data_IF_945959794487
#
_entry.id   IF_945959794487
#
_cell.length_a   1.000
_cell.length_b   1.000
_cell.length_c   1.000
_cell.angle_alpha   90.00
_cell.angle_beta   90.00
_cell.angle_gamma   90.00
#
_symmetry.space_group_name_H-M   'P 1'
#
loop_
_entity.id
_entity.type
_entity.pdbx_description
1 polymer ?
#
# COMPACT_ATOMS: atom_id res chain seq x y z
N UNK A 1 -2.65 -17.11 -8.69
CA UNK A 1 -1.21 -17.23 -8.90
C UNK A 1 -1.14 -16.06 -8.08
N UNK A 2 -0.24 -15.80 -7.44
CA UNK A 2 0.31 -14.98 -6.37
C UNK A 2 0.22 -13.39 -6.86
N UNK A 3 -0.35 -12.55 -6.42
CA UNK A 3 -0.26 -11.08 -6.49
C UNK A 3 1.25 -10.43 -6.66
N UNK A 4 1.94 -11.30 -6.15
CA UNK A 4 3.17 -10.26 -6.29
C UNK A 4 4.71 -11.66 -6.05
N UNK A 5 5.25 -11.49 -6.79
CA UNK A 5 6.66 -12.32 -7.05
C UNK A 5 7.28 -11.97 -6.05
N UNK A 6 7.96 -13.53 -5.21
CA UNK A 6 8.92 -13.24 -3.76
C UNK A 6 10.06 -14.21 -4.41
N UNK A 7 11.30 -13.47 -4.36
CA UNK A 7 12.59 -14.57 -3.95
C UNK A 7 13.47 -13.79 -2.81
N UNK A 8 14.14 -14.52 -2.79
CA UNK A 8 15.27 -15.04 -1.39
C UNK A 8 16.63 -15.71 -1.92
N UNK A 9 17.72 -15.19 -1.81
CA UNK A 9 18.72 -15.98 -2.15
C UNK A 9 19.98 -15.92 -1.15
N UNK A 10 21.03 -16.77 -0.53
CA UNK A 10 22.07 -16.40 0.46
C UNK A 10 23.03 -16.76 -0.03
N UNK A 11 24.57 -16.31 0.26
CA UNK A 11 26.00 -16.82 -0.30
C UNK A 11 26.96 -16.59 1.01
N UNK A 12 27.53 -17.47 0.55
CA UNK A 12 28.88 -17.51 1.91
C UNK A 12 30.23 -16.66 1.22
N UNK A 13 30.19 -15.63 1.94
CA UNK A 13 31.14 -14.84 1.28
C UNK A 13 32.30 -14.78 0.88
N UNK A 14 32.89 -15.99 1.97
CA UNK A 14 34.35 -17.02 1.61
C UNK A 14 34.15 -17.37 0.59
N UNK A 15 33.19 -18.01 0.08
CA UNK A 15 32.75 -18.55 -1.62
C UNK A 15 33.03 -17.60 -2.83
N UNK A 16 32.50 -16.56 -3.11
CA UNK A 16 32.61 -15.75 -3.58
C UNK A 16 34.36 -15.20 -3.75
N UNK A 17 34.78 -14.47 -2.72
CA UNK A 17 36.20 -14.39 -2.59
C UNK A 17 37.18 -15.28 -2.89
N UNK A 18 37.01 -16.78 -2.57
CA UNK A 18 37.55 -17.81 -3.67
C UNK A 18 37.69 -17.77 -4.59
N UNK A 19 36.19 -17.56 -5.48
CA UNK A 19 35.98 -17.50 -6.88
C UNK A 19 36.38 -16.50 -7.81
N UNK A 20 36.32 -15.06 -7.10
CA UNK A 20 36.97 -13.74 -7.91
C UNK A 20 38.74 -13.71 -7.54
N UNK A 21 39.32 -14.36 -6.67
CA UNK A 21 40.65 -14.44 -6.50
C UNK A 21 40.97 -16.22 -7.54
N UNK A 22 40.39 -16.67 -8.02
CA UNK A 22 40.84 -18.11 -8.32
C UNK A 22 40.44 -17.92 -10.22
N UNK A 23 39.11 -16.63 -10.04
CA UNK A 23 38.74 -16.77 -11.89
C UNK A 23 38.62 -15.48 -11.71
N UNK A 24 40.01 -14.20 -11.75
CA UNK A 24 39.37 -12.54 -12.05
C UNK A 24 38.33 -12.57 -13.36
N UNK A 25 38.18 -13.49 -13.95
CA UNK A 25 37.39 -13.05 -15.34
C UNK A 25 35.55 -13.13 -14.72
N UNK A 26 35.58 -13.90 -13.38
CA UNK A 26 34.42 -14.02 -13.36
C UNK A 26 33.46 -12.79 -13.02
N UNK A 27 34.43 -11.75 -12.55
CA UNK A 27 33.85 -10.18 -12.05
C UNK A 27 32.85 -9.95 -13.27
N UNK A 28 34.10 -10.00 -14.46
CA UNK A 28 33.62 -9.06 -15.64
C UNK A 28 32.74 -9.73 -16.19
N UNK A 29 32.29 -11.06 -16.17
CA UNK A 29 31.40 -11.70 -16.73
C UNK A 29 29.77 -11.69 -15.88
N UNK A 30 29.58 -11.75 -14.69
CA UNK A 30 29.10 -11.99 -13.99
C UNK A 30 27.91 -10.39 -13.53
N UNK A 31 28.94 -9.17 -13.03
CA UNK A 31 28.90 -8.02 -12.39
C UNK A 31 28.78 -7.10 -13.72
N UNK A 32 28.29 -5.68 -13.54
CA UNK A 32 28.04 -4.54 -14.26
C UNK A 32 29.24 -3.91 -14.50
N UNK A 33 29.77 -2.86 -14.67
CA UNK A 33 30.90 -2.04 -14.87
C UNK A 33 30.31 -1.37 -13.31
N UNK A 34 29.16 -0.71 -13.14
CA UNK A 34 28.98 -0.04 -12.13
C UNK A 34 28.89 -0.84 -10.85
N UNK A 35 28.28 -1.95 -10.86
CA UNK A 35 28.32 -2.77 -9.75
C UNK A 35 29.83 -3.40 -9.36
N UNK A 36 30.77 -3.52 -9.99
CA UNK A 36 32.08 -3.57 -9.93
C UNK A 36 32.78 -2.63 -9.57
N UNK A 37 32.61 -1.17 -10.03
CA UNK A 37 33.06 -0.03 -9.44
C UNK A 37 32.58 0.44 -7.80
N UNK A 38 31.37 0.09 -7.86
CA UNK A 38 30.69 0.70 -6.70
C UNK A 38 31.09 -0.81 -5.30
N UNK A 39 31.34 -2.25 -5.75
CA UNK A 39 32.10 -3.01 -4.77
C UNK A 39 33.55 -2.73 -4.33
N UNK A 40 34.06 -2.28 -5.42
CA UNK A 40 35.54 -1.66 -4.94
C UNK A 40 35.77 -0.93 -4.65
N UNK A 41 35.00 -0.20 -4.46
CA UNK A 41 34.89 1.29 -3.74
C UNK A 41 34.72 0.97 -2.03
N UNK A 42 34.38 -0.08 -1.81
CA UNK A 42 33.89 -0.71 -0.33
C UNK A 42 35.13 -1.18 0.57
N UNK A 43 35.23 -1.08 1.37
CA UNK A 43 35.72 -1.35 2.77
C UNK A 43 36.41 -3.07 2.56
N UNK A 44 34.95 -3.92 2.05
CA UNK A 44 35.25 -5.29 2.40
C UNK A 44 34.54 -5.75 0.63
N UNK A 45 34.96 -5.77 -0.71
CA UNK A 45 34.76 -5.80 -2.20
C UNK A 45 33.82 -7.51 -1.57
N UNK A 46 34.44 -8.06 -1.47
CA UNK A 46 33.58 -9.39 -1.40
C UNK A 46 32.95 -9.72 -1.05
N UNK A 47 32.05 -8.74 0.18
CA UNK A 47 30.98 -8.88 0.95
C UNK A 47 29.67 -8.38 -0.33
N UNK A 48 30.13 -7.32 -0.70
CA UNK A 48 29.58 -6.25 -1.82
C UNK A 48 28.89 -7.17 -2.46
N UNK A 49 29.95 -7.48 -3.20
CA UNK A 49 29.82 -8.70 -4.51
C UNK A 49 28.85 -10.02 -4.17
N UNK A 50 28.92 -10.55 -2.58
CA UNK A 50 28.57 -12.11 -2.64
C UNK A 50 26.78 -10.88 -2.41
N UNK A 51 26.62 -9.73 -1.90
CA UNK A 51 25.40 -8.90 -1.80
C UNK A 51 24.59 -8.72 -3.23
N UNK A 52 25.23 -8.30 -4.02
CA UNK A 52 25.27 -8.33 -5.59
C UNK A 52 24.69 -9.18 -5.91
N UNK A 53 25.37 -10.25 -6.18
CA UNK A 53 24.48 -11.55 -6.55
C UNK A 53 23.83 -12.65 -5.59
N UNK A 54 23.71 -12.40 -4.55
CA UNK A 54 22.34 -12.87 -3.84
C UNK A 54 21.21 -11.73 -4.39
N UNK A 55 21.47 -10.67 -4.32
CA UNK A 55 19.89 -9.79 -5.02
C UNK A 55 19.69 -10.07 -6.44
N UNK A 56 20.52 -10.22 -7.49
CA UNK A 56 20.27 -10.67 -8.45
C UNK A 56 19.23 -11.84 -8.71
N UNK A 57 19.79 -13.17 -7.77
CA UNK A 57 19.28 -14.58 -7.69
C UNK A 57 17.87 -14.06 -6.78
N UNK A 58 17.74 -13.60 -6.29
CA UNK A 58 15.99 -12.94 -5.40
C UNK A 58 15.30 -12.52 -6.44
N UNK A 59 16.04 -11.80 -7.52
CA UNK A 59 15.11 -10.78 -8.16
C UNK A 59 15.09 -11.98 -9.45
N UNK A 60 15.81 -12.61 -10.08
CA UNK A 60 15.79 -13.75 -10.49
C UNK A 60 14.14 -14.77 -10.66
N UNK A 61 13.68 -15.16 -9.53
CA UNK A 61 13.42 -15.92 -8.82
C UNK A 61 11.86 -15.38 -8.31
N UNK A 62 12.05 -14.02 -7.63
CA UNK A 62 10.81 -12.93 -8.05
C UNK A 62 10.14 -13.06 -9.18
N UNK A 63 10.65 -13.03 -10.57
CA UNK A 63 10.28 -12.63 -11.62
C UNK A 63 10.30 -14.24 -12.46
N UNK A 64 10.28 -15.46 -11.54
CA UNK A 64 10.19 -16.50 -11.79
C UNK A 64 10.96 -17.11 -13.37
N UNK A 65 11.92 -16.63 -13.27
CA UNK A 65 13.08 -16.55 -14.81
C UNK A 65 14.31 -16.81 -13.97
N UNK A 66 15.46 -17.39 -15.21
CA UNK A 66 16.76 -18.09 -14.51
C UNK A 66 17.87 -17.90 -15.62
N UNK A 67 19.07 -17.30 -15.50
CA UNK A 67 19.89 -17.18 -16.80
C UNK A 67 19.96 -18.38 -17.63
N UNK A 68 19.32 -18.17 -18.61
CA UNK A 68 19.11 -19.14 -20.10
C UNK A 68 18.59 -18.61 -20.98
N UNK A 69 18.53 -19.34 -21.88
CA UNK A 69 17.48 -18.56 -23.67
C UNK A 69 17.33 -17.36 -23.75
N UNK A 70 18.62 -16.84 -23.78
CA UNK A 70 19.06 -15.23 -23.81
C UNK A 70 18.60 -14.19 -22.60
N UNK A 71 18.70 -14.67 -21.35
CA UNK A 71 18.85 -14.04 -20.45
C UNK A 71 20.22 -14.05 -20.04
N UNK A 72 20.78 -12.97 -20.24
CA UNK A 72 22.54 -12.99 -19.84
C UNK A 72 22.15 -12.38 -18.33
N UNK A 73 23.69 -13.21 -17.26
CA UNK A 73 23.16 -12.71 -15.99
C UNK A 73 23.31 -10.93 -15.48
N UNK A 74 23.94 -10.23 -16.91
CA UNK A 74 24.16 -8.50 -15.85
C UNK A 74 22.59 -8.29 -16.47
N UNK A 75 21.87 -8.53 -16.94
CA UNK A 75 20.53 -8.65 -17.61
C UNK A 75 19.71 -7.73 -16.32
N UNK A 76 20.14 -8.51 -15.07
CA UNK A 76 20.09 -8.12 -13.47
C UNK A 76 20.58 -7.46 -12.77
N UNK A 77 20.85 -6.27 -12.69
CA UNK A 77 22.14 -5.21 -11.64
C UNK A 77 21.39 -4.54 -10.72
N UNK A 78 22.28 -4.42 -9.38
CA UNK A 78 21.76 -3.38 -9.00
C UNK A 78 22.43 -2.15 -8.15
N UNK A 79 21.66 -1.15 -8.46
CA UNK A 79 22.37 0.31 -8.82
C UNK A 79 22.16 0.48 -7.16
N UNK A 80 23.60 1.29 -7.04
CA UNK A 80 23.62 2.15 -5.59
C UNK A 80 23.41 3.74 -5.98
N UNK A 81 22.77 4.40 -5.62
CA UNK A 81 22.76 6.16 -5.81
C UNK A 81 22.73 6.77 -4.97
N UNK A 82 23.70 7.81 -4.67
CA UNK A 82 23.59 9.24 -3.37
C UNK A 82 22.30 8.93 -3.41
N UNK A 83 21.52 9.67 -4.19
CA UNK A 83 19.77 10.19 -4.17
C UNK A 83 18.89 9.12 -3.51
N UNK A 84 19.20 8.01 -3.62
CA UNK A 84 18.23 6.90 -3.11
C UNK A 84 18.84 6.34 -1.52
N UNK A 85 17.69 5.85 -0.47
CA UNK A 85 17.62 5.06 0.58
C UNK A 85 18.52 3.86 0.46
N UNK A 86 17.67 3.01 -0.27
CA UNK A 86 17.54 1.92 -0.72
C UNK A 86 18.39 1.44 -2.02
N UNK A 87 19.16 0.42 -2.02
CA UNK A 87 19.14 -0.36 -3.49
C UNK A 87 18.32 -0.52 -4.51
N UNK A 88 18.66 -0.03 -5.56
CA UNK A 88 17.58 -0.10 -6.77
C UNK A 88 17.70 -1.34 -7.90
N UNK A 89 17.17 -1.94 -8.12
CA UNK A 89 17.35 -2.74 -9.39
C UNK A 89 17.00 -2.55 -10.72
N UNK A 90 18.09 -2.90 -11.47
CA UNK A 90 18.28 -2.49 -12.74
C UNK A 90 17.74 -3.93 -13.57
N UNK A 91 16.61 -3.96 -14.53
CA UNK A 91 16.32 -4.62 -15.32
C UNK A 91 16.49 -4.15 -17.03
N UNK A 92 17.60 -5.32 -17.59
CA UNK A 92 17.71 -5.01 -18.97
C UNK A 92 17.17 -6.58 -20.13
N UNK A 93 16.97 -6.45 -21.30
CA UNK A 93 16.92 -7.17 -22.38
C UNK A 93 15.31 -8.42 -21.53
N UNK A 94 15.54 -9.69 -21.76
CA UNK A 94 14.15 -10.52 -21.15
C UNK A 94 13.92 -10.36 -19.76
N UNK A 95 14.60 -10.52 -18.60
CA UNK A 95 13.97 -10.07 -18.04
C UNK A 95 13.16 -8.28 -17.63
N UNK A 96 13.24 -7.83 -18.57
CA UNK A 96 12.60 -6.60 -18.10
C UNK A 96 11.34 -6.13 -19.37
N UNK A 97 11.59 -7.22 -20.35
CA UNK A 97 9.86 -7.81 -20.77
C UNK A 97 9.54 -8.88 -19.74
N UNK A 98 10.18 -9.95 -19.20
CA UNK A 98 8.93 -10.55 -18.09
C UNK A 98 8.45 -10.07 -17.12
N UNK A 99 9.11 -8.99 -16.48
CA UNK A 99 8.09 -8.01 -15.66
C UNK A 99 7.53 -7.20 -16.23
N UNK A 100 7.70 -6.93 -17.68
CA UNK A 100 6.77 -5.84 -18.00
C UNK A 100 5.11 -6.49 -18.19
N UNK A 101 5.64 -7.47 -18.73
CA UNK A 101 4.59 -8.56 -19.24
C UNK A 101 3.81 -8.88 -18.13
N UNK A 102 4.45 -9.21 -16.61
CA UNK A 102 3.52 -9.54 -15.60
C UNK A 102 3.33 -8.60 -14.64
N UNK A 103 3.41 -7.25 -14.99
CA UNK A 103 2.61 -5.95 -14.58
C UNK A 103 3.44 -5.62 -13.58
N UNK A 104 4.64 -6.08 -13.38
CA UNK A 104 5.51 -4.89 -12.12
C UNK A 104 5.99 -4.02 -12.32
N UNK A 105 5.66 -3.31 -11.34
CA UNK A 105 5.64 -1.88 -11.24
C UNK A 105 7.41 -1.83 -10.56
N UNK A 106 7.37 -2.05 -9.60
CA UNK A 106 8.76 -2.13 -8.71
C UNK A 106 9.14 -3.56 -8.06
N UNK A 107 10.38 -2.92 -8.03
CA UNK A 107 11.14 -4.73 -7.28
C UNK A 107 11.84 -3.86 -5.66
N UNK A 108 10.90 -4.12 -4.91
CA UNK A 108 11.42 -3.52 -3.77
C UNK A 108 12.95 -4.70 -3.16
N UNK A 109 14.12 -4.31 -2.93
CA UNK A 109 15.05 -5.43 -2.84
C UNK A 109 15.79 -4.86 -1.47
N UNK A 110 15.77 -5.64 -0.71
CA UNK A 110 16.74 -5.60 0.92
C UNK A 110 17.73 -6.23 0.80
N UNK A 111 18.76 -5.67 0.79
CA UNK A 111 20.37 -6.39 1.59
C UNK A 111 20.69 -6.69 2.69
N UNK A 112 21.34 -7.35 3.58
CA UNK A 112 21.94 -7.87 4.30
C UNK A 112 22.90 -8.86 4.08
N UNK A 113 24.33 -8.65 5.39
CA UNK A 113 25.34 -9.42 5.00
C UNK A 113 26.05 -9.34 6.55
N UNK A 114 26.66 -10.38 7.11
CA UNK A 114 27.60 -10.82 7.96
C UNK A 114 28.85 -10.89 7.60
N UNK A 115 29.71 -11.45 8.73
CA UNK A 115 31.05 -11.82 7.76
C UNK A 115 31.12 -12.99 7.05
N UNK A 116 30.18 -13.58 7.32
CA UNK A 116 30.38 -15.26 6.57
C UNK A 116 28.97 -15.06 5.59
N UNK A 117 28.07 -14.74 5.18
CA UNK A 117 26.94 -14.34 4.27
C UNK A 117 26.40 -13.61 4.11
N UNK A 118 26.51 -12.83 2.85
CA UNK A 118 24.69 -12.40 2.58
C UNK A 118 23.57 -13.01 2.03
N UNK A 119 23.05 -12.06 2.37
CA UNK A 119 21.35 -12.50 1.95
C UNK A 119 20.36 -11.09 1.03
N UNK A 120 19.90 -11.68 0.31
CA UNK A 120 19.07 -11.16 -0.60
C UNK A 120 17.54 -11.18 -0.48
N UNK A 121 16.96 -10.34 -0.47
CA UNK A 121 15.09 -10.67 -0.32
C UNK A 121 14.59 -9.71 -1.70
N UNK A 122 14.46 -10.22 -2.48
CA UNK A 122 13.29 -9.07 -3.41
C UNK A 122 11.69 -9.49 -3.76
N UNK A 123 11.13 -8.42 -3.54
CA UNK A 123 9.70 -8.83 -4.22
C UNK A 123 9.34 -7.60 -5.27
N UNK A 124 8.41 -8.43 -6.21
CA UNK A 124 8.18 -7.82 -7.33
C UNK A 124 6.99 -7.11 -7.40
N UNK A 125 6.33 -6.33 -7.08
CA UNK A 125 5.02 -5.24 -7.06
C UNK A 125 4.03 -5.15 -7.96
N UNK A 126 3.29 -5.45 -8.15
CA UNK A 126 2.10 -5.35 -9.40
C UNK A 126 1.36 -4.34 -8.46
N UNK A 127 0.49 -3.74 -9.70
CA UNK A 127 -0.43 -2.86 -9.31
C UNK A 127 -1.49 -3.76 -8.40
N UNK A 128 -1.81 -4.32 -8.65
CA UNK A 128 -2.86 -5.43 -7.78
C UNK A 128 -2.38 -6.00 -6.19
N UNK A 129 -0.80 -5.74 -6.05
CA UNK A 129 0.17 -6.38 -4.38
C UNK A 129 -0.22 -5.23 -3.72
N UNK A 130 -0.09 -4.02 -4.54
CA UNK A 130 0.61 -2.67 -3.96
C UNK A 130 -0.25 -2.31 -3.03
N UNK A 131 0.20 -2.05 -1.79
CA UNK A 131 -1.35 -1.83 -0.39
C UNK A 131 -1.83 -0.44 -0.72
N UNK A 132 -2.96 -0.60 -0.83
CA UNK A 132 -3.73 0.39 -0.71
C UNK A 132 -3.38 1.27 0.08
N UNK A 133 -3.05 2.39 -0.11
CA UNK A 133 -3.03 3.69 0.89
C UNK A 133 -4.20 3.52 1.21
N UNK A 134 -5.24 3.05 2.09
CA UNK A 134 -6.63 3.24 2.80
C UNK A 134 -6.21 4.47 2.82
N UNK A 135 -6.87 5.45 2.11
CA UNK A 135 -7.02 6.87 2.40
C UNK A 135 -7.30 7.09 3.76
N UNK A 136 -6.95 7.69 5.24
CA UNK A 136 -7.18 7.54 6.19
C UNK A 136 -8.90 8.54 5.79
N UNK A 137 -9.84 7.27 5.92
CA UNK A 137 -11.39 8.19 5.69
C UNK A 137 -11.24 9.49 6.74
N UNK A 138 -11.40 10.56 6.07
CA UNK A 138 -11.07 11.80 7.13
C UNK A 138 -12.38 11.25 8.19
N UNK A 139 -12.17 10.98 9.02
CA UNK A 139 -13.20 11.12 10.06
C UNK A 139 -13.42 11.65 10.31
N UNK A 140 -13.45 13.00 10.34
CA UNK A 140 -13.92 14.46 10.76
C UNK A 140 -15.07 14.66 9.48
N UNK A 141 -14.24 14.85 8.33
CA UNK A 141 -15.41 14.98 7.18
C UNK A 141 -16.62 13.66 7.58
N UNK A 142 -17.03 12.50 7.83
CA UNK A 142 -17.34 11.38 7.63
C UNK A 142 -18.59 11.70 8.85
N UNK A 143 -18.16 11.97 10.36
CA UNK A 143 -18.53 12.59 11.34
C UNK A 143 -19.53 14.07 10.88
N UNK A 144 -18.80 15.00 9.85
CA UNK A 144 -19.50 15.65 10.11
C UNK A 144 -21.05 15.91 9.11
N UNK A 145 -20.69 14.56 8.27
CA UNK A 145 -21.79 14.47 7.42
C UNK A 145 -23.12 13.69 8.28
N UNK A 146 -22.58 13.03 8.93
CA UNK A 146 -23.20 12.43 9.96
C UNK A 146 -24.00 13.30 11.08
N UNK A 147 -23.15 13.96 11.39
CA UNK A 147 -23.88 14.59 12.28
C UNK A 147 -25.36 16.06 11.80
N UNK A 148 -24.33 16.23 10.25
CA UNK A 148 -25.65 17.03 9.52
C UNK A 148 -26.85 16.28 9.14
N UNK A 149 -26.59 15.06 8.78
CA UNK A 149 -27.51 14.41 8.82
C UNK A 149 -29.00 14.30 10.18
N UNK A 150 -28.19 13.91 10.93
CA UNK A 150 -28.74 13.75 12.12
C UNK A 150 -30.08 15.07 12.44
N UNK A 151 -29.37 16.36 12.53
CA UNK A 151 -29.78 17.63 12.31
C UNK A 151 -31.05 17.64 11.66
N UNK A 152 -30.75 17.46 10.37
CA UNK A 152 -31.87 17.52 9.45
C UNK A 152 -33.32 16.71 10.17
N UNK A 153 -32.94 15.65 10.38
CA UNK A 153 -33.91 14.86 11.13
C UNK A 153 -34.13 15.13 12.19
N UNK A 154 -33.91 16.18 13.42
CA UNK A 154 -34.35 16.68 14.50
C UNK A 154 -35.22 17.99 13.62
N UNK A 155 -34.64 18.89 12.77
CA UNK A 155 -35.41 19.59 12.55
C UNK A 155 -36.39 19.77 11.64
N UNK A 156 -36.60 18.31 11.11
CA UNK A 156 -38.23 17.90 10.44
C UNK A 156 -39.42 17.53 11.62
N UNK A 157 -38.61 16.69 12.16
CA UNK A 157 -39.46 16.56 13.80
C UNK A 157 -40.09 17.91 14.27
N UNK A 158 -38.90 18.61 15.02
CA UNK A 158 -39.36 20.01 15.62
C UNK A 158 -40.67 20.38 14.61
N UNK A 159 -40.26 20.76 13.17
CA UNK A 159 -41.39 20.84 12.34
C UNK A 159 -42.75 19.98 11.81
N UNK A 160 -43.13 19.05 12.61
CA UNK A 160 -43.85 18.42 13.13
C UNK A 160 -44.65 18.42 14.17
N UNK A 161 -43.92 18.89 15.41
CA UNK A 161 -44.45 19.13 16.19
C UNK A 161 -45.16 20.61 16.59
N UNK A 162 -44.34 21.52 15.86
CA UNK A 162 -44.99 22.68 16.12
C UNK A 162 -46.40 23.06 15.10
N UNK A 163 -46.23 22.05 13.81
CA UNK A 163 -47.49 22.50 13.09
C UNK A 163 -48.73 21.71 13.78
N UNK A 164 -48.21 20.19 14.40
CA UNK A 164 -49.45 19.54 15.47
C UNK A 164 -49.90 20.86 16.31
N UNK A 165 -49.12 21.76 17.11
CA UNK A 165 -49.42 22.59 18.39
C UNK A 165 -49.98 23.60 17.20
N UNK A 166 -50.01 24.20 16.09
CA UNK A 166 -50.49 25.05 15.44
C UNK A 166 -52.17 24.66 15.16
N UNK A 167 -52.22 23.55 14.88
CA UNK A 167 -53.78 22.87 14.06
C UNK A 167 -54.27 22.71 15.80
N UNK A 168 -53.79 22.57 16.99
CA UNK A 168 -54.36 21.81 18.14
C UNK A 168 -55.07 23.74 19.13
N UNK A 169 -53.74 24.59 18.94
CA UNK A 169 -54.47 26.05 19.21
C UNK A 169 -55.34 26.83 18.74
N UNK A 170 -55.85 26.21 16.95
CA UNK A 170 -56.27 26.81 16.24
C UNK A 170 -57.82 26.38 16.34
N UNK A 171 -57.75 25.09 17.07
CA UNK A 171 -58.90 24.43 17.40
C UNK A 171 -59.35 24.52 18.85
N UNK A 172 -58.99 25.47 19.53
CA UNK A 172 -59.00 25.93 21.04
C UNK A 172 -59.61 26.63 20.77
N UNK A 173 -58.67 28.05 20.31
CA UNK A 173 -59.22 29.43 20.18
C UNK A 173 -61.19 29.54 19.43
N UNK A 174 -61.31 28.35 18.41
CA UNK A 174 -62.70 28.66 17.73
C UNK A 174 -64.17 28.25 18.87
N UNK A 175 -63.70 27.58 19.93
CA UNK A 175 -64.86 27.04 20.92
C UNK A 175 -65.08 28.09 22.22
N UNK A 176 -64.66 29.29 21.97
CA UNK A 176 -64.86 30.18 23.73
C UNK A 176 -66.20 31.68 22.97
N UNK A 177 -66.38 31.44 21.48
CA UNK A 177 -67.50 32.14 21.58
C UNK A 177 -69.04 31.64 21.05
N UNK A 178 -69.49 31.04 21.91
CA UNK A 178 -71.50 30.85 21.41
C UNK A 178 -71.87 31.66 23.31
N UNK A 179 -72.31 32.47 23.42
CA UNK A 179 -72.95 33.08 24.71
C UNK A 179 -74.25 32.62 23.92
N UNK A 180 -75.80 32.52 24.41
CA UNK A 180 -76.94 32.45 23.71
C UNK A 180 -77.85 31.45 25.44
N UNK A 181 -79.11 32.35 25.96
CA UNK A 181 -78.81 32.70 27.42
C UNK A 181 -80.25 31.45 27.78
N UNK A 182 -80.55 31.44 29.51
CA UNK A 182 -81.95 32.02 29.98
C UNK A 182 -83.18 30.91 30.07
N UNK A 183 -83.28 30.33 31.22
CA UNK A 183 -84.73 30.19 31.67
C UNK A 183 -85.04 28.42 31.33
N UNK A 184 -85.44 27.86 32.52
CA UNK A 184 -86.06 27.49 33.78
C UNK A 184 -86.89 26.60 34.36
N UNK A 185 -86.62 26.46 35.45
CA UNK A 185 -87.03 25.30 36.30
C UNK A 185 -87.87 24.59 35.60
N UNK A 186 -87.38 23.19 36.35
CA UNK A 186 -88.55 22.49 37.30
C UNK A 186 -87.86 21.22 37.83
N UNK A 187 -87.86 20.81 38.89
CA UNK A 187 -88.52 19.59 39.43
C UNK A 187 -87.90 18.21 39.16
N UNK A 188 -87.27 17.47 40.64
CA UNK A 188 -88.00 16.00 40.89
C UNK A 188 -86.40 15.24 41.09
N UNK A 189 -85.65 14.83 41.74
CA UNK A 189 -85.78 13.95 42.81
C UNK A 189 -86.15 12.12 42.60
N UNK A 190 -84.58 11.34 42.54
CA UNK A 190 -84.89 10.37 42.86
C UNK A 190 -83.05 10.04 42.76
#
# INVERSE_FOLDING_TARGET
MALAGVGVDMLEIGRVERAIARHPSFVVRVFTQDECEYCESCIHPASHYAACFAARRAVFKALGCQPASGIHIQDVSVAHSKKSRYPQVVLNGRPAEIARDQGVQEIALSLSYTHDVAVANAVAVTQEARPRQNGKVDSKEELSKTFRRARDVLDELEHYQNAGRTSLAGFLSTSTALRSPGLSDDSIKE
#
